data_IF_718407962513
#
_entry.id   IF_718407962513
#
_cell.length_a   1.000
_cell.length_b   1.000
_cell.length_c   1.000
_cell.angle_alpha   90.00
_cell.angle_beta   90.00
_cell.angle_gamma   90.00
#
_symmetry.space_group_name_H-M   'P 1'
#
loop_
_entity.id
_entity.type
_entity.pdbx_description
1 polymer ?
#
# COMPACT_ATOMS: atom_id res chain seq x y z
N UNK A 1 7.25 7.10 6.69
CA UNK A 1 8.83 6.96 7.81
C UNK A 1 8.56 5.72 8.38
N UNK A 2 7.52 4.96 8.41
CA UNK A 2 6.97 3.73 9.78
C UNK A 2 6.86 2.29 9.12
N UNK A 3 7.65 2.35 7.76
CA UNK A 3 7.68 1.36 6.90
C UNK A 3 8.48 0.03 7.19
N UNK A 4 8.43 -1.01 7.58
CA UNK A 4 9.54 -1.96 8.31
C UNK A 4 10.24 -2.72 6.67
N UNK A 5 9.64 -2.50 5.93
CA UNK A 5 10.40 -3.22 4.85
C UNK A 5 11.10 -1.91 4.16
N UNK A 6 11.19 -0.80 4.09
CA UNK A 6 11.65 0.37 3.78
C UNK A 6 13.19 0.86 5.23
N UNK A 7 12.67 0.93 6.33
CA UNK A 7 13.46 0.94 7.42
C UNK A 7 14.83 -0.24 7.23
N UNK A 8 14.35 -1.68 7.25
CA UNK A 8 15.54 -2.49 7.25
C UNK A 8 16.50 -2.63 6.13
N UNK A 9 16.23 -1.87 5.12
CA UNK A 9 17.14 -0.88 4.07
C UNK A 9 18.16 -0.40 4.46
N UNK A 10 17.78 0.21 5.23
CA UNK A 10 19.04 1.08 6.01
C UNK A 10 19.84 0.19 6.92
N UNK A 11 19.22 -0.62 7.02
CA UNK A 11 20.57 -1.36 7.99
C UNK A 11 21.33 -2.46 7.46
N UNK A 12 21.35 -2.12 5.84
CA UNK A 12 22.32 -2.88 4.99
C UNK A 12 23.55 -1.66 4.63
N UNK A 13 23.37 -0.42 4.96
CA UNK A 13 24.26 0.71 4.71
C UNK A 13 25.43 0.72 5.39
N UNK A 14 26.57 0.78 4.58
CA UNK A 14 28.01 0.77 5.45
C UNK A 14 28.19 1.47 6.30
N UNK A 15 27.59 2.95 5.76
CA UNK A 15 27.62 4.02 7.01
C UNK A 15 26.52 5.19 6.99
N UNK A 16 26.67 6.18 8.18
CA UNK A 16 25.55 6.68 8.28
C UNK A 16 25.19 7.71 7.41
N UNK A 17 26.85 8.16 6.95
CA UNK A 17 26.61 9.25 5.44
C UNK A 17 26.28 8.49 4.50
N UNK A 18 26.46 7.41 3.86
CA UNK A 18 25.62 6.62 2.76
C UNK A 18 24.57 6.98 2.70
N UNK A 19 23.74 6.30 4.29
CA UNK A 19 22.63 6.11 4.62
C UNK A 19 21.90 7.53 4.29
N UNK A 20 22.36 8.88 4.49
CA UNK A 20 22.25 10.06 4.11
C UNK A 20 22.16 10.30 2.78
N UNK A 21 22.98 9.99 1.95
CA UNK A 21 23.08 10.11 0.74
C UNK A 21 22.26 9.44 -0.03
N UNK A 22 21.62 7.82 0.41
CA UNK A 22 20.74 7.39 -0.27
C UNK A 22 19.49 7.74 0.17
N UNK A 23 19.00 8.52 1.38
CA UNK A 23 17.78 8.91 1.10
C UNK A 23 17.81 10.05 0.75
N UNK A 24 18.64 11.14 0.34
CA UNK A 24 18.73 12.50 -0.96
C UNK A 24 18.48 11.46 -1.94
N UNK A 25 19.32 10.94 -2.27
CA UNK A 25 18.87 10.60 -3.72
C UNK A 25 17.22 9.72 -4.23
N UNK A 26 17.09 8.64 -3.05
CA UNK A 26 15.65 8.12 -2.72
C UNK A 26 14.53 9.43 -2.94
N UNK A 27 14.55 10.36 -2.59
CA UNK A 27 13.72 11.39 -2.00
C UNK A 27 13.44 12.45 -3.48
N UNK A 28 14.79 12.51 -4.02
CA UNK A 28 14.83 13.33 -5.41
C UNK A 28 13.88 12.65 -6.47
N UNK A 29 14.25 11.03 -6.89
CA UNK A 29 13.36 10.23 -7.46
C UNK A 29 12.06 9.84 -7.32
N UNK A 30 11.61 9.95 -6.00
CA UNK A 30 10.65 10.21 -5.63
C UNK A 30 9.95 11.67 -6.03
N UNK A 31 10.16 12.73 -5.56
CA UNK A 31 9.99 13.48 -5.98
C UNK A 31 9.83 13.94 -7.46
N UNK A 32 10.45 13.22 -8.41
CA UNK A 32 10.46 13.35 -9.58
C UNK A 32 9.58 12.38 -10.31
N UNK A 33 9.49 11.70 -9.74
CA UNK A 33 8.18 10.82 -10.04
C UNK A 33 6.90 11.49 -9.95
N UNK A 34 6.20 11.77 -8.69
CA UNK A 34 5.58 12.04 -8.54
C UNK A 34 5.20 13.60 -8.88
N UNK A 35 5.78 14.18 -9.18
CA UNK A 35 6.15 15.36 -10.54
C UNK A 35 5.97 15.10 -11.52
N UNK A 36 6.08 13.94 -12.48
CA UNK A 36 5.55 13.74 -13.65
C UNK A 36 4.50 13.10 -13.75
N UNK A 37 4.25 12.35 -13.05
CA UNK A 37 3.33 11.37 -12.88
C UNK A 37 1.23 12.11 -13.12
N UNK A 38 1.81 13.67 -12.70
CA UNK A 38 0.09 14.14 -13.16
C UNK A 38 -0.05 14.45 -14.51
N UNK A 39 1.15 14.54 -14.85
CA UNK A 39 1.19 15.50 -16.52
C UNK A 39 0.94 12.99 -17.25
N UNK A 40 1.46 13.25 -16.80
CA UNK A 40 2.02 11.32 -17.28
C UNK A 40 0.23 10.69 -17.92
N UNK A 41 -0.97 10.99 -16.66
CA UNK A 41 -2.16 10.64 -16.43
C UNK A 41 -2.86 11.88 -17.54
N UNK A 42 -2.50 13.16 -17.48
CA UNK A 42 -3.42 13.76 -18.74
C UNK A 42 -3.13 13.53 -19.96
N UNK A 43 -1.66 13.76 -20.25
CA UNK A 43 -1.52 12.79 -21.97
C UNK A 43 -2.03 11.29 -22.27
N UNK A 44 -1.79 10.43 -21.09
CA UNK A 44 -2.71 9.20 -21.51
C UNK A 44 -3.94 9.55 -21.62
N UNK A 45 -5.02 10.44 -20.54
CA UNK A 45 -6.26 10.65 -21.18
C UNK A 45 -6.63 11.25 -22.41
N UNK A 46 -5.21 12.42 -22.50
CA UNK A 46 -5.61 13.36 -24.09
C UNK A 46 -6.45 11.61 -25.23
N UNK A 47 -4.23 11.27 -25.26
CA UNK A 47 -4.58 10.55 -26.64
C UNK A 47 -5.93 9.34 -26.17
N UNK A 48 -6.17 8.58 -25.35
CA UNK A 48 -7.59 7.94 -24.96
C UNK A 48 -8.68 8.61 -26.05
N UNK A 49 -9.03 9.69 -25.42
CA UNK A 49 -10.48 10.65 -25.87
C UNK A 49 -9.76 11.14 -27.29
N UNK A 50 -8.63 11.66 -27.80
CA UNK A 50 -8.55 11.57 -29.43
C UNK A 50 -8.53 10.95 -30.16
N UNK A 51 -7.99 9.58 -29.79
CA UNK A 51 -7.85 8.10 -30.49
C UNK A 51 -8.94 7.09 -30.66
N UNK A 52 -9.73 7.22 -29.79
CA UNK A 52 -10.90 6.58 -29.26
C UNK A 52 -12.45 7.58 -29.72
N UNK A 53 -12.41 8.33 -28.69
CA UNK A 53 -13.87 8.94 -28.70
C UNK A 53 -13.92 9.42 -30.46
N UNK A 54 -15.43 9.40 -30.95
CA UNK A 54 -16.38 9.22 -31.61
C UNK A 54 -15.62 8.13 -33.31
N UNK A 55 -14.76 7.36 -32.94
CA UNK A 55 -14.46 6.14 -33.36
C UNK A 55 -15.38 5.31 -33.68
N UNK A 56 -15.65 4.90 -35.12
CA UNK A 56 -16.82 3.19 -35.15
C UNK A 56 -16.15 2.68 -34.08
N UNK A 57 -16.87 1.38 -33.69
CA UNK A 57 -16.85 0.20 -32.91
C UNK A 57 -15.87 -0.82 -33.52
N UNK A 58 -16.29 -1.03 -35.22
CA UNK A 58 -15.70 -1.87 -35.76
C UNK A 58 -14.38 -1.60 -36.34
N UNK A 59 -14.05 -0.06 -36.04
CA UNK A 59 -13.01 0.38 -36.19
C UNK A 59 -11.47 0.28 -35.11
N UNK A 60 -11.95 -0.35 -33.80
CA UNK A 60 -11.32 0.30 -32.50
C UNK A 60 -9.77 -0.29 -33.03
N UNK A 61 -8.82 0.46 -32.04
CA UNK A 61 -6.98 -0.13 -32.34
C UNK A 61 -7.10 -1.52 -31.65
N UNK A 62 -6.04 -2.18 -31.86
CA UNK A 62 -6.19 -3.38 -31.77
C UNK A 62 -5.31 -3.60 -29.91
N UNK A 63 -5.13 -2.71 -29.62
CA UNK A 63 -4.77 -2.65 -28.16
C UNK A 63 -6.16 -2.39 -27.07
N UNK A 64 -7.36 -1.50 -28.14
CA UNK A 64 -8.48 -1.93 -27.21
C UNK A 64 -8.82 -3.48 -26.72
N UNK A 65 -8.89 -4.49 -27.57
CA UNK A 65 -9.15 -5.58 -27.93
C UNK A 65 -8.00 -6.20 -27.00
N UNK A 66 -6.76 -6.14 -27.10
CA UNK A 66 -5.79 -6.66 -26.35
C UNK A 66 -6.40 -6.74 -24.90
N UNK A 67 -6.31 -5.37 -24.15
CA UNK A 67 -6.94 -4.68 -22.64
C UNK A 67 -8.33 -5.53 -22.54
N UNK A 68 -8.60 -5.65 -23.02
CA UNK A 68 -10.31 -6.08 -23.11
C UNK A 68 -10.30 -7.84 -22.99
N UNK A 69 -9.72 -8.28 -23.61
CA UNK A 69 -9.85 -10.13 -23.38
C UNK A 69 -9.54 -9.98 -21.86
N UNK A 70 -8.43 -9.31 -20.77
CA UNK A 70 -8.33 -9.80 -19.40
C UNK A 70 -9.82 -9.01 -18.50
N UNK A 71 -10.65 -8.19 -19.57
CA UNK A 71 -11.32 -7.34 -19.10
C UNK A 71 -11.18 -5.59 -18.57
N UNK A 72 -9.92 -5.78 -18.80
CA UNK A 72 -9.11 -4.33 -18.06
C UNK A 72 -9.68 -3.00 -19.12
N UNK A 73 -9.97 -3.36 -20.01
CA UNK A 73 -10.57 -2.31 -21.00
C UNK A 73 -12.11 -2.77 -21.14
N UNK A 74 -13.09 -1.86 -20.98
CA UNK A 74 -14.66 -2.48 -21.54
C UNK A 74 -15.15 -1.39 -22.50
N UNK A 75 -16.33 -1.87 -23.49
CA UNK A 75 -16.62 -0.88 -24.09
C UNK A 75 -18.02 -1.19 -24.42
N UNK A 76 -18.90 -0.09 -24.00
CA UNK A 76 -20.15 -0.33 -23.77
C UNK A 76 -21.30 -0.19 -24.88
N UNK A 77 -20.77 -0.03 -25.72
CA UNK A 77 -21.61 0.27 -27.21
C UNK A 77 -22.30 -1.07 -28.28
N UNK A 78 -22.14 -2.20 -27.25
CA UNK A 78 -22.32 -3.40 -27.83
C UNK A 78 -24.16 -3.81 -28.01
N UNK A 79 -24.07 -3.93 -28.89
CA UNK A 79 -25.86 -4.54 -29.03
C UNK A 79 -26.17 -6.16 -28.89
N UNK A 80 -26.88 -6.31 -27.78
CA UNK A 80 -27.13 -7.12 -26.79
C UNK A 80 -27.60 -8.68 -28.00
N UNK A 81 -27.64 -8.44 -29.35
CA UNK A 81 -27.54 -9.56 -30.33
C UNK A 81 -26.29 -10.06 -30.50
N UNK A 82 -25.10 -8.46 -30.86
CA UNK A 82 -24.01 -9.23 -31.88
C UNK A 82 -22.78 -9.18 -30.30
N UNK A 83 -22.94 -8.88 -28.65
CA UNK A 83 -22.07 -8.60 -28.32
C UNK A 83 -21.62 -10.09 -27.77
N UNK A 84 -21.76 -11.07 -27.96
CA UNK A 84 -21.08 -12.45 -27.66
C UNK A 84 -20.30 -12.86 -28.84
N UNK A 85 -20.51 -12.53 -29.60
CA UNK A 85 -19.45 -12.70 -31.06
C UNK A 85 -18.42 -12.12 -31.39
N UNK A 86 -18.34 -10.82 -30.78
CA UNK A 86 -16.92 -9.52 -31.83
C UNK A 86 -16.44 -9.56 -30.45
N UNK A 87 -16.66 -9.10 -29.46
CA UNK A 87 -16.20 -8.41 -28.29
C UNK A 87 -16.57 -9.22 -26.25
N UNK A 88 -15.54 -9.70 -25.65
CA UNK A 88 -15.74 -10.25 -24.41
C UNK A 88 -15.97 -8.87 -23.43
N UNK A 89 -16.00 -7.59 -24.53
CA UNK A 89 -15.25 -5.98 -23.57
C UNK A 89 -16.29 -5.92 -23.05
N UNK A 90 -17.91 -6.11 -23.27
CA UNK A 90 -19.28 -5.87 -23.07
C UNK A 90 -19.95 -5.77 -21.71
N UNK A 91 -19.38 -6.01 -21.00
CA UNK A 91 -19.87 -6.43 -19.37
C UNK A 91 -19.76 -5.04 -18.73
N UNK A 92 -20.97 -4.76 -18.21
CA UNK A 92 -20.90 -3.37 -17.00
C UNK A 92 -20.89 -1.75 -17.62
N UNK A 93 -20.84 -1.75 -18.90
CA UNK A 93 -21.12 -0.25 -19.45
C UNK A 93 -22.03 0.09 -20.64
N UNK A 94 -23.06 0.66 -20.55
CA UNK A 94 -24.38 0.71 -21.52
C UNK A 94 -24.18 1.72 -22.60
N UNK A 95 -24.06 1.13 -23.74
CA UNK A 95 -24.00 1.85 -24.54
C UNK A 95 -25.79 2.02 -25.44
N UNK A 96 -25.69 3.37 -26.03
CA UNK A 96 -26.91 3.81 -26.81
C UNK A 96 -27.15 3.37 -27.99
N UNK A 97 -26.33 2.16 -28.26
CA UNK A 97 -26.32 1.28 -29.68
C UNK A 97 -26.14 2.04 -31.08
N UNK A 98 -25.33 3.40 -31.36
CA UNK A 98 -25.37 3.63 -32.39
C UNK A 98 -23.96 3.62 -33.46
N UNK A 99 -23.61 2.84 -32.68
CA UNK A 99 -22.08 2.05 -33.01
C UNK A 99 -20.86 3.07 -33.65
N UNK A 100 -21.22 4.29 -32.74
CA UNK A 100 -19.90 4.86 -32.27
C UNK A 100 -19.78 4.84 -31.41
N UNK A 101 -18.10 4.92 -30.48
CA UNK A 101 -17.88 5.01 -29.37
C UNK A 101 -17.81 6.45 -28.74
N UNK A 102 -18.43 6.61 -27.71
CA UNK A 102 -18.47 7.57 -26.66
C UNK A 102 -18.18 7.82 -25.42
N UNK A 103 -17.61 8.59 -24.96
CA UNK A 103 -16.78 8.90 -23.58
C UNK A 103 -17.81 7.67 -22.36
N UNK A 104 -18.76 8.10 -22.26
CA UNK A 104 -19.34 7.29 -21.23
C UNK A 104 -19.59 5.50 -21.47
N UNK A 105 -19.25 5.45 -22.69
CA UNK A 105 -18.99 4.12 -23.46
C UNK A 105 -17.67 3.38 -23.38
N UNK A 106 -16.73 4.00 -22.75
CA UNK A 106 -15.46 3.58 -22.57
C UNK A 106 -14.86 3.70 -21.28
N UNK A 107 -14.60 2.47 -20.64
CA UNK A 107 -13.75 2.66 -19.48
C UNK A 107 -12.53 1.56 -19.01
N UNK A 108 -11.22 2.09 -19.02
CA UNK A 108 -10.33 1.14 -18.94
C UNK A 108 -10.17 0.88 -17.25
N UNK A 109 -9.66 0.08 -16.55
CA UNK A 109 -8.96 -0.15 -15.60
C UNK A 109 -7.91 0.89 -15.32
N UNK A 110 -8.02 1.42 -14.40
CA UNK A 110 -6.68 2.86 -13.79
C UNK A 110 -5.52 1.66 -13.31
N UNK A 111 -5.32 0.66 -13.17
CA UNK A 111 -4.22 -0.26 -13.01
C UNK A 111 -3.31 -0.38 -13.92
N UNK A 112 -4.44 -0.57 -15.31
CA UNK A 112 -3.66 -0.89 -16.67
C UNK A 112 -3.49 0.53 -17.46
N UNK A 113 -3.59 1.56 -16.90
CA UNK A 113 -3.42 2.75 -17.76
C UNK A 113 -1.60 2.96 -17.92
N UNK A 114 -1.19 2.68 -17.30
CA UNK A 114 0.46 2.72 -17.24
C UNK A 114 0.97 1.90 -18.00
N UNK A 115 0.89 0.98 -18.06
CA UNK A 115 1.06 -0.35 -19.05
C UNK A 115 0.57 -0.31 -20.16
N UNK A 116 -0.38 -0.08 -20.43
CA UNK A 116 -1.09 0.15 -21.82
C UNK A 116 -0.70 1.75 -22.70
N UNK A 117 -0.71 2.72 -21.92
CA UNK A 117 0.33 4.08 -22.78
C UNK A 117 1.03 4.14 -23.90
N UNK A 118 2.17 3.12 -23.96
CA UNK A 118 3.28 2.53 -24.89
C UNK A 118 2.45 2.34 -26.24
N UNK A 119 1.27 1.55 -26.02
CA UNK A 119 0.11 0.72 -26.74
C UNK A 119 -0.63 1.94 -27.69
N UNK A 120 -1.34 2.55 -26.79
CA UNK A 120 -2.11 3.82 -26.91
C UNK A 120 -1.49 4.67 -27.86
N UNK A 121 -0.48 5.33 -27.42
CA UNK A 121 0.78 6.15 -28.09
C UNK A 121 1.06 5.81 -29.52
N UNK A 122 0.82 4.27 -29.53
CA UNK A 122 1.27 3.63 -31.22
C UNK A 122 2.93 3.27 -31.04
N UNK A 123 3.38 3.11 -29.79
CA UNK A 123 4.91 2.94 -29.65
C UNK A 123 5.23 1.87 -29.97
N UNK A 124 6.43 1.68 -30.82
CA UNK A 124 7.14 0.23 -30.82
C UNK A 124 6.67 -0.53 -29.33
N UNK A 125 6.66 -2.14 -30.13
CA UNK A 125 6.51 -3.08 -29.38
C UNK A 125 7.33 -3.30 -27.84
N UNK A 126 8.61 -3.07 -28.42
CA UNK A 126 9.63 -2.98 -27.71
C UNK A 126 9.56 -2.01 -26.35
N UNK A 127 9.07 -1.22 -26.33
CA UNK A 127 8.92 -0.29 -24.92
C UNK A 127 7.45 -0.26 -24.74
N UNK A 128 6.69 -0.98 -25.53
CA UNK A 128 5.52 -1.40 -24.08
C UNK A 128 6.27 -2.89 -23.32
N UNK A 129 7.09 -3.92 -23.73
CA UNK A 129 7.85 -4.77 -23.46
C UNK A 129 8.76 -4.17 -21.87
N UNK A 130 9.21 -3.08 -22.37
CA UNK A 130 10.01 -3.08 -21.25
C UNK A 130 9.27 -1.75 -20.09
N UNK A 131 8.44 -1.54 -20.37
CA UNK A 131 7.24 -0.29 -19.53
C UNK A 131 6.51 -1.75 -18.40
N UNK A 132 6.24 -3.02 -19.19
CA UNK A 132 5.93 -4.41 -18.78
C UNK A 132 6.46 -5.04 -17.39
N UNK A 133 7.81 -5.28 -18.53
CA UNK A 133 9.20 -5.43 -17.62
C UNK A 133 9.97 -4.88 -16.36
N UNK A 134 9.77 -3.68 -16.31
CA UNK A 134 10.01 -2.27 -15.19
C UNK A 134 9.07 -2.29 -14.07
N UNK A 135 7.23 -2.55 -14.76
CA UNK A 135 6.30 -2.50 -13.97
C UNK A 135 6.66 -4.14 -12.84
N UNK A 136 7.10 -5.08 -13.55
CA UNK A 136 6.70 -6.24 -12.78
C UNK A 136 8.22 -6.44 -12.30
N UNK A 137 9.17 -5.47 -12.56
CA UNK A 137 10.39 -6.04 -11.49
C UNK A 137 10.41 -4.83 -10.47
N UNK A 138 9.42 -3.79 -10.46
CA UNK A 138 9.10 -2.96 -9.48
C UNK A 138 8.00 -3.50 -8.48
N UNK A 139 6.92 -4.61 -9.01
CA UNK A 139 6.06 -4.66 -7.97
C UNK A 139 7.06 -6.17 -7.59
N UNK A 140 7.64 -6.64 -7.58
CA UNK A 140 8.58 -7.89 -7.19
C UNK A 140 9.63 -7.40 -6.59
N UNK A 141 9.83 -6.30 -6.75
CA UNK A 141 10.96 -5.25 -5.62
C UNK A 141 10.46 -5.53 -4.54
N UNK A 142 9.25 -4.79 -4.58
CA UNK A 142 7.99 -4.65 -3.27
C UNK A 142 7.67 -5.88 -2.91
N UNK A 143 7.35 -6.61 -3.29
CA UNK A 143 6.71 -7.99 -2.61
C UNK A 143 8.02 -8.43 -1.69
N UNK A 144 9.19 -8.66 -2.67
CA UNK A 144 10.63 -9.65 -1.75
C UNK A 144 10.60 -8.61 -0.42
N UNK A 145 11.10 -7.32 -0.68
CA UNK A 145 10.86 -6.66 0.48
C UNK A 145 10.05 -6.95 1.76
N UNK A 146 8.54 -6.80 1.49
CA UNK A 146 7.43 -7.31 2.62
C UNK A 146 7.80 -8.55 3.00
N UNK A 147 7.62 -9.35 2.10
CA UNK A 147 7.55 -10.44 2.61
C UNK A 147 9.18 -10.92 3.55
N UNK A 148 10.09 -10.26 2.74
CA UNK A 148 11.30 -10.51 3.83
C UNK A 148 10.79 -10.19 4.91
N UNK A 149 10.38 -8.88 5.67
CA UNK A 149 9.92 -8.59 6.51
C UNK A 149 9.41 -8.80 7.34
N UNK A 150 8.17 -9.66 6.85
CA UNK A 150 7.12 -10.54 7.46
C UNK A 150 8.22 -11.84 8.59
N UNK A 151 8.82 -12.50 6.99
CA UNK A 151 9.33 -13.65 7.27
C UNK A 151 10.44 -13.32 8.65
N UNK A 152 11.31 -12.50 8.91
CA UNK A 152 12.41 -12.28 9.57
C UNK A 152 11.33 -11.77 10.88
N UNK A 153 10.35 -11.09 10.96
CA UNK A 153 9.75 -10.87 12.48
C UNK A 153 9.16 -11.99 12.61
N UNK A 154 8.20 -13.34 12.23
CA UNK A 154 8.11 -14.29 12.74
C UNK A 154 9.30 -15.30 13.12
N UNK A 155 10.11 -15.72 12.22
CA UNK A 155 11.19 -16.25 12.45
C UNK A 155 12.01 -15.90 13.54
N UNK A 156 12.47 -14.62 13.38
CA UNK A 156 13.35 -14.11 14.36
C UNK A 156 12.78 -13.42 15.57
N UNK A 157 11.93 -12.69 15.86
CA UNK A 157 11.00 -12.64 16.89
C UNK A 157 10.50 -13.20 17.08
N UNK A 158 9.25 -13.79 16.79
CA UNK A 158 8.24 -14.84 17.38
C UNK A 158 9.04 -15.79 17.93
N UNK A 159 9.58 -17.03 16.64
CA UNK A 159 10.30 -18.11 16.69
C UNK A 159 11.19 -18.42 17.57
N UNK A 160 12.62 -17.10 17.15
CA UNK A 160 13.54 -18.07 17.54
C UNK A 160 14.00 -17.45 19.14
N UNK A 161 13.43 -15.75 19.07
CA UNK A 161 13.06 -14.99 21.15
C UNK A 161 12.35 -15.88 21.79
N UNK A 162 11.02 -16.16 21.25
CA UNK A 162 9.77 -16.38 21.98
C UNK A 162 9.39 -18.09 22.26
N UNK A 163 9.73 -18.78 20.84
CA UNK A 163 9.37 -20.61 21.55
C UNK A 163 10.40 -20.80 21.41
N UNK A 164 11.66 -20.84 20.83
CA UNK A 164 12.94 -21.41 20.91
C UNK A 164 14.41 -20.92 20.65
N UNK A 165 14.76 -20.06 21.74
CA UNK A 165 16.11 -19.73 22.35
C UNK A 165 16.92 -20.40 21.51
N UNK A 166 17.25 -21.90 21.52
CA UNK A 166 18.13 -22.25 21.48
C UNK A 166 18.31 -23.28 19.78
N UNK A 167 17.62 -22.94 19.14
CA UNK A 167 17.31 -23.18 17.84
C UNK A 167 18.56 -23.32 17.05
N UNK A 168 19.22 -24.01 16.29
CA UNK A 168 20.45 -23.95 15.69
C UNK A 168 20.06 -23.11 14.38
N UNK A 169 21.02 -22.89 13.70
CA UNK A 169 20.84 -21.67 12.56
C UNK A 169 20.25 -22.19 11.26
N UNK A 170 20.48 -23.60 11.22
CA UNK A 170 19.85 -24.29 9.80
C UNK A 170 18.41 -24.51 10.16
N UNK A 171 18.06 -24.69 11.61
CA UNK A 171 16.61 -24.72 11.83
C UNK A 171 15.66 -23.87 11.75
N UNK A 172 16.74 -22.44 12.11
CA UNK A 172 15.95 -21.18 11.63
C UNK A 172 15.94 -20.63 10.15
N UNK A 173 16.86 -21.35 9.63
CA UNK A 173 16.73 -20.69 8.39
C UNK A 173 15.70 -21.51 7.50
N UNK A 174 15.43 -22.63 7.89
CA UNK A 174 14.19 -23.65 7.27
C UNK A 174 13.06 -23.35 7.94
N UNK A 175 12.79 -22.94 9.12
CA UNK A 175 11.89 -22.28 9.32
C UNK A 175 11.16 -20.95 8.81
N UNK A 176 12.13 -20.25 8.57
CA UNK A 176 12.24 -18.67 7.94
C UNK A 176 11.82 -19.00 6.25
N UNK A 177 12.64 -19.85 5.80
CA UNK A 177 12.10 -20.26 4.69
C UNK A 177 10.61 -20.91 4.25
N UNK A 178 10.03 -21.69 5.54
CA UNK A 178 8.83 -22.08 5.19
C UNK A 178 7.70 -20.99 5.87
N UNK A 179 8.11 -20.39 6.43
CA UNK A 179 6.72 -19.26 6.83
C UNK A 179 7.18 -17.53 5.42
N UNK A 180 8.11 -18.03 5.15
CA UNK A 180 7.81 -16.89 3.79
C UNK A 180 7.26 -17.59 2.85
N UNK A 181 7.16 -18.98 2.36
CA UNK A 181 6.63 -19.45 1.35
C UNK A 181 5.02 -19.29 1.94
N UNK A 182 4.28 -19.41 3.03
CA UNK A 182 3.25 -19.98 3.38
C UNK A 182 2.72 -18.33 3.47
N UNK A 183 3.46 -17.25 3.74
CA UNK A 183 2.96 -15.83 3.88
C UNK A 183 2.62 -15.51 2.07
N UNK A 184 3.66 -16.09 1.11
CA UNK A 184 3.64 -15.51 0.14
C UNK A 184 2.36 -16.25 -0.23
N UNK A 185 1.79 -17.55 -0.78
CA UNK A 185 0.69 -18.20 -0.73
C UNK A 185 -0.45 -17.49 0.04
N UNK A 186 -0.44 -17.35 1.17
CA UNK A 186 -1.94 -16.32 1.79
C UNK A 186 -2.12 -15.37 1.09
N UNK A 187 -1.02 -14.53 0.66
CA UNK A 187 -0.59 -13.31 0.19
C UNK A 187 -1.24 -13.07 -1.12
N UNK A 188 -0.90 -13.89 -2.05
CA UNK A 188 -1.50 -14.68 -3.64
C UNK A 188 -2.92 -14.91 -3.83
N UNK A 189 -3.16 -15.96 -2.73
CA UNK A 189 -4.90 -16.20 -2.71
C UNK A 189 -5.48 -15.04 -2.61
N UNK A 190 -5.28 -14.19 -1.44
CA UNK A 190 -6.28 -13.30 -0.82
C UNK A 190 -5.70 -11.89 -1.93
N UNK A 191 -5.04 -11.64 -2.80
CA UNK A 191 -4.84 -11.10 -3.98
C UNK A 191 -5.92 -11.50 -5.30
N UNK A 192 -6.06 -12.80 -5.35
CA UNK A 192 -6.70 -13.17 -6.63
C UNK A 192 -8.10 -13.22 -5.78
N UNK A 193 -8.42 -13.05 -4.97
CA UNK A 193 -9.78 -13.33 -4.21
C UNK A 193 -10.18 -11.71 -3.77
N UNK A 194 -9.62 -11.15 -3.96
CA UNK A 194 -10.37 -9.77 -3.32
C UNK A 194 -10.57 -8.53 -4.53
N UNK A 195 -10.33 -8.90 -5.48
CA UNK A 195 -10.70 -8.01 -6.92
C UNK A 195 -10.32 -6.91 -6.70
N UNK A 196 -9.76 -6.11 -5.81
CA UNK A 196 -9.70 -4.43 -5.18
C UNK A 196 -8.56 -3.81 -6.25
N UNK A 197 -8.78 -2.54 -6.83
CA UNK A 197 -8.13 -1.67 -6.81
C UNK A 197 -6.34 -1.59 -6.36
N UNK A 198 -4.97 -2.22 -6.97
CA UNK A 198 -3.91 -2.08 -5.92
C UNK A 198 -3.78 -0.74 -5.32
N UNK A 199 -3.98 0.38 -6.22
CA UNK A 199 -4.12 1.79 -5.11
C UNK A 199 -4.83 1.39 -4.05
N UNK A 200 -5.94 0.82 -3.67
CA UNK A 200 -6.87 1.01 -2.68
C UNK A 200 -6.02 0.37 -1.38
N UNK A 201 -5.49 -1.47 -2.01
CA UNK A 201 -5.25 -2.13 -1.29
C UNK A 201 -4.06 -1.33 -0.17
N UNK A 202 -2.99 -0.63 -1.52
CA UNK A 202 -1.80 -0.25 -0.40
C UNK A 202 -1.97 0.96 -0.06
N UNK A 203 -2.89 2.03 -0.33
CA UNK A 203 -3.64 2.69 1.00
C UNK A 203 -4.32 2.40 2.24
N UNK A 204 -4.54 1.50 2.54
CA UNK A 204 -5.04 0.62 3.79
C UNK A 204 -3.64 0.40 4.19
N UNK A 205 -2.81 -0.71 3.63
CA UNK A 205 -1.87 -1.44 4.16
C UNK A 205 -0.89 0.27 4.77
N UNK A 206 -1.15 1.30 3.82
CA UNK A 206 -0.22 2.43 4.78
C UNK A 206 -0.80 2.94 5.54
N UNK A 207 -2.35 3.46 5.45
CA UNK A 207 -3.17 3.72 6.88
C UNK A 207 -3.07 2.36 8.34
N UNK A 208 -2.97 1.57 7.77
CA UNK A 208 -3.01 0.72 9.46
C UNK A 208 -1.16 0.90 9.43
N UNK A 209 -0.38 0.80 9.08
CA UNK A 209 1.15 0.73 9.03
C UNK A 209 1.45 1.93 9.65
N UNK A 210 0.92 2.98 9.27
CA UNK A 210 1.33 4.61 9.99
C UNK A 210 0.03 4.63 11.35
N UNK A 211 -1.09 3.77 11.17
CA UNK A 211 -1.58 4.22 12.69
C UNK A 211 -1.01 3.42 13.61
N UNK A 212 -0.50 1.87 13.12
CA UNK A 212 0.44 0.89 14.04
C UNK A 212 2.20 1.67 14.76
N UNK A 213 2.24 1.88 13.92
CA UNK A 213 3.93 1.95 14.09
C UNK A 213 4.24 3.89 14.61
N UNK A 214 3.71 4.71 13.67
CA UNK A 214 4.27 5.81 13.75
C UNK A 214 4.52 6.54 14.51
N UNK A 215 3.60 6.59 15.89
CA UNK A 215 3.45 7.15 17.07
C UNK A 215 4.68 6.32 17.73
N UNK A 216 4.86 5.32 17.60
CA UNK A 216 5.70 4.03 18.58
C UNK A 216 6.93 4.83 17.92
N UNK A 217 7.64 4.92 16.43
CA UNK A 217 8.83 5.54 16.22
C UNK A 217 9.07 6.65 16.51
N UNK A 218 7.92 7.63 16.24
CA UNK A 218 8.25 9.14 16.60
C UNK A 218 8.67 9.09 18.02
N UNK A 219 8.16 9.03 19.01
CA UNK A 219 8.21 9.06 20.52
C UNK A 219 9.03 7.87 21.04
N UNK A 220 9.27 7.00 20.52
CA UNK A 220 10.27 6.14 20.97
C UNK A 220 11.85 7.09 20.55
N UNK A 221 11.92 7.62 19.81
CA UNK A 221 12.86 8.13 19.25
C UNK A 221 13.14 9.84 20.43
N UNK A 222 11.74 10.60 20.32
CA UNK A 222 12.27 11.60 20.62
C UNK A 222 11.44 11.81 22.26
N UNK A 223 10.55 11.03 22.97
CA UNK A 223 10.03 11.22 24.26
C UNK A 223 10.75 9.99 25.07
N UNK A 224 11.75 10.63 26.04
CA UNK A 224 12.65 9.88 26.85
C UNK A 224 11.79 8.85 27.99
N UNK A 225 10.43 9.40 28.13
CA UNK A 225 9.39 8.58 29.12
C UNK A 225 8.91 7.55 28.34
N UNK A 226 8.42 7.33 26.65
CA UNK A 226 8.65 6.17 26.10
C UNK A 226 9.34 4.91 26.85
N UNK A 227 7.97 4.31 27.44
CA UNK A 227 8.81 2.82 28.13
C UNK A 227 8.31 1.66 27.14
N UNK A 228 8.15 0.53 27.41
CA UNK A 228 7.70 -0.58 26.55
C UNK A 228 6.19 -0.51 26.80
N UNK A 229 5.85 -0.44 28.00
CA UNK A 229 4.40 -0.79 28.50
C UNK A 229 3.30 0.59 27.18
N UNK A 230 3.80 1.69 27.35
CA UNK A 230 3.65 3.02 26.40
C UNK A 230 3.70 2.89 24.93
N UNK A 231 4.82 2.45 24.46
CA UNK A 231 5.19 1.77 23.10
C UNK A 231 4.08 0.75 22.39
N UNK A 232 3.86 -0.41 22.90
CA UNK A 232 2.97 -1.44 22.95
C UNK A 232 1.61 -0.91 22.89
N UNK A 233 1.15 -0.27 24.09
CA UNK A 233 -0.16 0.01 24.12
C UNK A 233 -0.80 1.13 22.93
N UNK A 234 0.44 2.11 22.47
CA UNK A 234 -0.29 3.14 21.75
C UNK A 234 -0.32 2.88 19.60
N UNK A 235 0.97 1.61 20.04
CA UNK A 235 0.97 0.57 18.26
C UNK A 235 -0.40 0.15 18.43
N UNK A 236 -0.69 -0.27 19.71
CA UNK A 236 -1.83 -1.57 19.49
C UNK A 236 -3.12 -0.87 19.35
N UNK A 237 -3.47 0.37 19.87
CA UNK A 237 -4.49 1.25 20.23
C UNK A 237 -4.41 2.12 18.79
N UNK A 238 -3.47 2.43 18.17
CA UNK A 238 -3.60 3.18 16.68
C UNK A 238 -3.68 1.90 15.56
N UNK A 239 -3.38 0.50 16.29
CA UNK A 239 -3.83 -0.34 14.64
C UNK A 239 -5.42 -0.77 15.05
N UNK A 240 -6.18 -1.03 16.18
CA UNK A 240 -7.42 -1.31 16.35
C UNK A 240 -8.07 0.13 16.17
N UNK A 241 -8.20 0.58 16.32
CA UNK A 241 -8.69 2.06 16.16
C UNK A 241 -8.73 2.23 14.42
N UNK A 242 -7.52 1.87 13.91
CA UNK A 242 -7.56 2.47 11.91
C UNK A 242 -8.31 0.80 11.81
N UNK A 243 -8.11 -0.51 12.34
CA UNK A 243 -8.82 -1.61 11.92
C UNK A 243 -10.24 -1.61 11.61
N UNK A 244 -10.90 -0.88 13.53
CA UNK A 244 -12.59 -0.65 13.52
C UNK A 244 -12.90 0.66 12.36
N UNK A 245 -12.14 1.43 12.22
CA UNK A 245 -12.68 2.61 11.01
C UNK A 245 -13.02 1.86 9.67
N UNK A 246 -11.77 1.38 9.44
CA UNK A 246 -11.74 1.00 8.23
C UNK A 246 -12.73 -0.23 7.59
N UNK A 247 -12.84 -1.19 8.86
CA UNK A 247 -13.28 -2.74 8.79
C UNK A 247 -15.45 -2.13 8.63
N UNK A 248 -15.95 -0.82 9.76
CA UNK A 248 -16.95 -0.31 9.97
C UNK A 248 -17.39 0.62 8.32
N UNK A 249 -16.68 1.35 7.87
CA UNK A 249 -16.70 1.86 6.65
C UNK A 249 -16.51 1.67 5.61
N UNK A 250 -16.11 0.33 5.55
CA UNK A 250 -16.11 -0.65 4.15
C UNK A 250 -17.65 -1.16 3.80
N UNK A 251 -17.49 -2.05 5.38
CA UNK A 251 -19.10 -3.21 5.34
C UNK A 251 -20.21 -2.61 5.76
N UNK A 252 -20.00 -2.19 7.09
CA UNK A 252 -21.05 -1.51 7.48
C UNK A 252 -21.28 0.07 7.75
N UNK A 253 -21.20 0.60 6.58
CA UNK A 253 -21.75 1.79 6.06
C UNK A 253 -22.73 2.62 6.75
N UNK A 254 -24.01 2.00 6.55
CA UNK A 254 -25.29 2.31 6.99
C UNK A 254 -25.19 2.07 8.74
N UNK A 255 -24.44 1.13 9.12
CA UNK A 255 -24.33 1.46 10.73
C UNK A 255 -23.44 2.18 11.33
N UNK A 256 -22.71 2.86 10.48
CA UNK A 256 -21.50 3.81 10.59
C UNK A 256 -22.54 5.09 11.24
N UNK A 257 -23.60 5.74 9.60
CA UNK A 257 -24.11 6.89 9.87
C UNK A 257 -25.39 6.65 10.94
N UNK A 258 -25.79 5.19 11.21
CA UNK A 258 -26.91 5.48 12.65
C UNK A 258 -26.05 5.29 13.51
N UNK A 259 -25.09 4.99 14.26
CA UNK A 259 -24.84 4.90 15.49
C UNK A 259 -23.53 5.56 15.59
N UNK A 260 -22.97 6.30 14.93
CA UNK A 260 -21.75 7.16 14.72
C UNK A 260 -22.23 9.01 14.19
N UNK A 261 -23.16 8.90 14.14
CA UNK A 261 -23.60 10.57 13.49
C UNK A 261 -23.27 11.66 14.49
N UNK A 262 -22.78 11.41 15.50
CA UNK A 262 -22.24 12.36 16.68
C UNK A 262 -20.71 13.16 15.82
N UNK A 263 -20.02 12.12 14.87
CA UNK A 263 -18.74 12.05 14.15
C UNK A 263 -18.96 13.37 13.54
N UNK A 264 -19.94 13.87 13.07
CA UNK A 264 -20.95 15.11 12.13
C UNK A 264 -21.06 14.33 11.11
N UNK A 265 -20.82 14.84 9.87
CA UNK A 265 -21.50 14.84 8.58
C UNK A 265 -20.50 13.24 7.70
N UNK A 266 -21.97 12.24 8.04
CA UNK A 266 -21.47 11.16 7.11
C UNK A 266 -22.21 10.88 5.86
N UNK A 267 -21.85 10.89 4.83
CA UNK A 267 -21.75 10.23 3.23
C UNK A 267 -21.73 9.18 3.46
N UNK A 268 -22.73 8.72 2.38
CA UNK A 268 -22.39 6.70 2.17
C UNK A 268 -22.61 7.22 0.35
N UNK A 269 -21.38 6.38 0.11
CA UNK A 269 -21.38 6.27 -1.19
C UNK A 269 -20.83 4.97 -1.86
N UNK A 270 -21.68 4.60 -3.10
CA UNK A 270 -22.12 3.21 -3.40
C UNK A 270 -21.00 2.89 -4.11
N UNK A 271 -20.17 2.35 -3.56
CA UNK A 271 -19.08 1.58 -4.69
C UNK A 271 -18.43 0.38 -4.52
N UNK A 272 -18.25 0.02 -5.78
CA UNK A 272 -18.54 -1.44 -6.30
C UNK A 272 -19.79 -2.74 -5.57
N UNK A 273 -20.54 -2.23 -5.59
CA UNK A 273 -21.87 -1.92 -5.09
C UNK A 273 -22.41 -2.69 -3.61
N UNK A 274 -21.14 -1.73 -2.90
CA UNK A 274 -21.68 -1.58 -1.08
C UNK A 274 -21.53 -0.61 -0.88
N UNK A 275 -22.26 0.14 0.17
CA UNK A 275 -22.65 1.26 1.03
C UNK A 275 -21.68 1.51 1.75
N UNK A 276 -20.98 2.54 1.35
CA UNK A 276 -19.45 2.77 1.93
C UNK A 276 -19.84 4.20 2.72
N UNK A 277 -19.46 3.59 4.14
CA UNK A 277 -19.24 5.26 4.71
C UNK A 277 -17.90 6.43 4.26
N UNK A 278 -18.51 7.70 4.72
CA UNK A 278 -17.34 8.53 4.23
C UNK A 278 -17.58 9.38 5.60
N UNK A 279 -16.76 9.49 6.53
CA UNK A 279 -16.94 10.39 7.79
C UNK A 279 -15.83 11.99 6.75
N UNK A 280 -17.32 13.27 7.39
CA UNK A 280 -16.07 14.58 6.87
C UNK A 280 -15.86 14.41 5.24
N UNK A 281 -16.48 13.59 4.55
CA UNK A 281 -16.16 13.56 2.89
C UNK A 281 -15.30 12.84 2.76
N UNK A 282 -14.48 12.28 4.16
CA UNK A 282 -13.02 11.54 3.69
C UNK A 282 -13.27 10.21 3.48
N UNK A 283 -12.76 9.37 2.16
CA UNK A 283 -12.46 8.50 1.73
C UNK A 283 -11.76 7.59 2.91
N UNK A 284 -12.66 6.20 2.90
CA UNK A 284 -11.77 4.96 3.97
C UNK A 284 -10.74 4.27 3.55
N UNK A 285 -10.09 5.09 2.16
CA UNK A 285 -8.40 4.59 2.47
C UNK A 285 -7.46 5.75 3.41
N UNK A 286 -8.05 6.72 3.31
CA UNK A 286 -7.79 7.33 4.75
C UNK A 286 -7.45 7.72 5.76
N UNK A 287 -8.45 6.45 6.43
CA UNK A 287 -8.74 5.90 8.06
C UNK A 287 -7.07 5.81 9.35
N UNK A 288 -6.70 6.29 8.56
CA UNK A 288 -5.20 6.88 9.50
C UNK A 288 -4.91 7.82 9.98
N UNK A 289 -6.32 8.50 9.69
CA UNK A 289 -6.55 10.00 10.46
C UNK A 289 -7.18 10.03 11.45
N UNK A 290 -7.99 9.21 11.87
CA UNK A 290 -8.42 8.34 13.42
C UNK A 290 -7.24 7.80 13.80
N UNK A 291 -6.83 6.38 13.52
CA UNK A 291 -5.57 6.04 14.24
C UNK A 291 -4.60 6.53 14.14
N UNK A 292 -3.59 7.12 13.44
CA UNK A 292 -2.35 7.82 14.12
C UNK A 292 -2.42 8.60 15.28
N UNK A 293 -3.88 10.09 15.61
CA UNK A 293 -4.01 10.55 16.43
C UNK A 293 -4.70 9.54 17.59
N UNK A 294 -5.00 8.69 17.90
CA UNK A 294 -5.26 7.23 19.11
C UNK A 294 -4.37 6.83 19.38
N UNK A 295 -3.13 6.45 18.44
CA UNK A 295 -2.27 5.66 18.68
C UNK A 295 -1.20 6.63 19.41
N UNK A 296 -0.90 7.76 19.11
CA UNK A 296 -0.23 9.22 20.10
C UNK A 296 -1.02 10.13 21.21
N UNK A 297 -2.32 9.70 21.34
CA UNK A 297 -3.03 10.10 22.68
C UNK A 297 -2.79 8.98 23.84
N UNK A 298 -3.06 7.73 23.41
CA UNK A 298 -2.48 6.55 24.13
C UNK A 298 -1.79 6.07 24.70
N UNK A 299 -0.47 6.15 23.95
CA UNK A 299 1.28 6.37 24.11
C UNK A 299 1.61 7.57 25.00
N UNK A 300 0.82 8.61 24.85
CA UNK A 300 1.31 9.78 26.03
C UNK A 300 0.68 9.55 27.15
N UNK A 301 -1.01 8.98 27.26
CA UNK A 301 -1.46 8.82 28.33
C UNK A 301 -0.65 7.60 29.31
N UNK A 302 -0.47 6.55 28.70
CA UNK A 302 0.10 5.41 28.81
C UNK A 302 1.71 5.60 29.34
N UNK A 303 2.17 6.17 28.77
CA UNK A 303 3.87 7.30 29.27
C UNK A 303 3.54 8.08 30.24
N UNK A 304 2.89 8.76 30.74
CA UNK A 304 2.81 9.25 32.17
C UNK A 304 2.33 8.89 32.86
N UNK A 305 2.01 7.53 33.21
CA UNK A 305 1.63 6.77 34.47
C UNK A 305 2.32 5.64 34.65
N UNK A 306 2.64 4.72 33.17
CA UNK A 306 3.93 3.87 33.33
C UNK A 306 5.14 4.32 33.32
N UNK A 307 5.94 3.23 34.10
CA UNK A 307 7.44 3.36 33.87
C UNK A 307 8.19 3.69 33.06
N UNK A 308 9.02 5.03 32.74
CA UNK A 308 9.82 5.40 32.13
C UNK A 308 10.96 4.25 31.70
N UNK A 309 11.42 4.83 30.01
CA UNK A 309 12.57 3.37 29.53
C UNK A 309 13.77 3.78 30.65
N UNK A 310 14.25 2.48 30.31
CA UNK A 310 15.48 2.05 31.60
C UNK A 310 16.40 3.48 31.10
N UNK A 311 17.46 3.28 32.12
CA UNK A 311 18.49 4.37 31.82
C UNK A 311 19.48 4.55 30.65
N UNK A 312 19.99 3.05 30.54
CA UNK A 312 20.46 2.51 29.40
C UNK A 312 19.90 2.75 28.20
N UNK A 313 18.40 2.91 28.13
CA UNK A 313 18.04 3.02 26.99
C UNK A 313 17.89 4.45 26.41
N UNK A 314 17.69 5.35 27.30
CA UNK A 314 17.36 6.83 27.43
C UNK A 314 18.83 7.54 26.78
N UNK A 315 20.19 6.92 27.61
CA UNK A 315 21.49 6.95 27.21
C UNK A 315 21.75 6.64 25.53
N UNK A 316 21.23 5.56 25.36
CA UNK A 316 20.86 5.21 23.86
C UNK A 316 20.05 5.59 22.60
N UNK A 317 19.06 6.75 23.50
CA UNK A 317 17.68 7.35 22.57
C UNK A 317 19.24 8.29 22.40
N UNK A 318 19.55 9.03 23.07
CA UNK A 318 20.44 10.83 23.33
C UNK A 318 21.83 10.15 22.23
N UNK A 319 22.53 8.97 22.29
CA UNK A 319 23.52 8.66 21.24
C UNK A 319 22.74 9.21 19.77
N UNK A 320 21.74 7.65 19.60
CA UNK A 320 21.53 8.09 18.04
C UNK A 320 20.94 9.12 17.86
N UNK A 321 20.43 10.18 18.73
CA UNK A 321 20.44 11.22 18.07
C UNK A 321 21.08 12.43 17.81
N UNK A 322 22.83 11.88 18.00
CA UNK A 322 23.72 12.67 17.94
C UNK A 322 24.84 12.02 16.72
N UNK A 323 24.94 12.24 15.58
CA UNK A 323 25.38 11.26 14.61
C UNK A 323 27.13 11.48 14.51
N UNK A 324 27.69 10.72 15.42
CA UNK A 324 29.13 10.59 16.05
C UNK A 324 30.04 9.24 14.93
N UNK A 325 29.05 9.00 13.83
CA UNK A 325 29.65 8.13 12.84
C UNK A 325 29.80 6.79 13.41
N UNK A 326 29.74 6.40 14.22
CA UNK A 326 29.61 5.22 15.05
C UNK A 326 28.33 4.43 15.27
N UNK A 327 28.29 3.06 14.71
CA UNK A 327 27.15 2.35 14.81
C UNK A 327 26.97 1.96 16.19
N UNK A 328 26.27 2.31 17.65
CA UNK A 328 25.56 1.76 18.75
C UNK A 328 24.37 1.19 18.66
N UNK A 329 24.67 0.00 18.88
CA UNK A 329 23.62 -0.84 19.03
C UNK A 329 23.07 -0.73 20.20
N UNK A 330 21.41 -1.07 20.00
CA UNK A 330 20.72 -0.85 21.50
C UNK A 330 21.04 -1.84 22.39
N UNK A 331 20.64 -1.57 23.55
CA UNK A 331 21.10 -2.71 25.30
C UNK A 331 20.15 -4.07 24.96
N UNK A 332 21.10 -5.19 25.07
CA UNK A 332 20.37 -6.27 24.55
C UNK A 332 20.29 -6.58 23.34
N UNK A 333 20.94 -6.36 22.50
CA UNK A 333 20.73 -6.66 20.92
C UNK A 333 22.54 -7.11 20.97
N UNK A 334 22.43 -8.43 21.04
CA UNK A 334 23.51 -9.09 21.62
C UNK A 334 24.35 -8.80 19.70
N UNK A 335 25.15 -9.38 19.45
CA UNK A 335 26.24 -9.33 18.08
C UNK A 335 25.70 -10.04 17.40
N UNK A 336 25.40 -9.82 16.22
CA UNK A 336 24.57 -10.40 15.32
C UNK A 336 25.47 -11.94 15.06
N UNK A 337 25.64 -12.80 15.10
CA UNK A 337 26.44 -13.98 14.74
C UNK A 337 25.79 -14.79 13.98
#
# INVERSE_FOLDING_TARGET
>A
ASLPHILMRYFTTPSVRQARESVAWSLFFIFLLYFTAPAYAAFAKLEVYQGLINTPIANLPEWVKSWGRPGLALVGACDAANAVQQFPLCRGVTGNGDGILQLNEFRIHADAIVLATPEIAGLPYVISGLVAAGGLAAALSTADGLLLAIANALSHDVYYKMIDPNADTKRRLVISRALLMIVALIAAYTAGSLGADILFLVSWAFSIAASGLFAGLVLGIWWKRCGNAAGVAGMAAGFFVCMFFLYTTEFHGPWVKEYMSWLGDIQIVKIRGRDVAYIWGINNISVGIFGIPAAFIVQLLVGRFAAPASREMQEFIDSIRVPSGEVKMAPGAGPAH
#
